data_IF_068034414975
#
_entry.id   IF_068034414975
#
_cell.length_a   1.000
_cell.length_b   1.000
_cell.length_c   1.000
_cell.angle_alpha   90.00
_cell.angle_beta   90.00
_cell.angle_gamma   90.00
#
_symmetry.space_group_name_H-M   'P 1'
#
loop_
_entity.id
_entity.type
_entity.pdbx_description
1 polymer ?
#
# COMPACT_ATOMS: atom_id res chain seq x y z
N UNK A 1 -23.26 2.60 -27.77
CA UNK A 1 -22.81 2.92 -26.30
C UNK A 1 -22.93 4.11 -26.21
N UNK A 2 -23.78 4.99 -24.89
CA UNK A 2 -23.81 6.17 -24.56
C UNK A 2 -22.79 6.74 -23.86
N UNK A 3 -21.79 7.75 -24.88
CA UNK A 3 -20.61 8.40 -24.24
C UNK A 3 -20.78 8.86 -22.86
N UNK A 4 -20.63 8.69 -22.04
CA UNK A 4 -20.71 9.31 -21.19
C UNK A 4 -20.18 10.48 -20.47
N UNK A 5 -19.99 11.93 -21.28
CA UNK A 5 -19.31 12.80 -21.00
C UNK A 5 -18.92 13.47 -19.68
N UNK A 6 -17.59 13.85 -19.26
CA UNK A 6 -16.86 14.03 -18.07
C UNK A 6 -18.13 15.19 -17.48
N UNK A 7 -18.59 14.89 -16.43
CA UNK A 7 -19.57 16.42 -16.04
C UNK A 7 -19.07 17.70 -15.21
N UNK A 8 -17.58 17.42 -14.73
CA UNK A 8 -16.71 18.71 -14.42
C UNK A 8 -15.26 18.27 -14.20
N UNK A 9 -14.67 19.08 -14.36
CA UNK A 9 -13.18 18.92 -14.26
C UNK A 9 -12.62 19.74 -12.59
N UNK A 10 -11.75 19.44 -12.49
CA UNK A 10 -11.16 19.64 -10.76
C UNK A 10 -9.61 20.01 -11.47
N UNK A 11 -9.43 21.03 -11.51
CA UNK A 11 -7.77 21.31 -11.04
C UNK A 11 -7.37 20.81 -9.97
N UNK A 12 -7.17 19.47 -9.62
CA UNK A 12 -6.78 19.15 -8.59
C UNK A 12 -5.30 19.51 -8.04
N UNK A 13 -4.22 19.11 -8.86
CA UNK A 13 -2.98 19.15 -8.99
C UNK A 13 -2.35 19.84 -10.24
N UNK A 14 -1.06 20.58 -9.90
CA UNK A 14 -0.35 21.06 -10.82
C UNK A 14 -0.58 20.79 -12.30
N UNK A 15 -0.87 21.33 -13.43
CA UNK A 15 -0.87 21.30 -14.42
C UNK A 15 0.59 20.07 -15.09
N UNK A 16 1.92 20.66 -14.82
CA UNK A 16 3.07 19.95 -14.72
C UNK A 16 3.50 18.26 -13.82
N UNK A 17 2.44 18.25 -12.90
CA UNK A 17 3.02 16.92 -12.10
C UNK A 17 1.88 15.71 -12.22
N UNK A 18 0.21 15.70 -12.89
CA UNK A 18 -0.29 15.04 -12.87
C UNK A 18 -0.61 14.45 -11.61
N UNK A 19 -1.97 13.49 -11.68
CA UNK A 19 -2.41 12.96 -10.61
C UNK A 19 -2.12 11.26 -10.93
N UNK A 20 -1.49 10.74 -9.61
CA UNK A 20 -1.38 10.23 -9.28
C UNK A 20 -2.43 8.78 -8.85
N UNK A 21 -2.85 8.90 -7.77
CA UNK A 21 -4.07 8.36 -7.17
C UNK A 21 -5.45 9.28 -6.95
N UNK A 22 -6.24 8.73 -6.89
CA UNK A 22 -8.23 9.10 -6.67
C UNK A 22 -8.67 7.72 -5.66
N UNK A 23 -8.85 8.91 -4.54
CA UNK A 23 -9.36 7.24 -3.40
C UNK A 23 -10.85 7.81 -3.07
N UNK A 24 -11.75 7.30 -1.88
CA UNK A 24 -12.44 8.38 -1.45
C UNK A 24 -12.51 8.26 0.42
N UNK A 25 -12.32 9.27 0.90
CA UNK A 25 -12.19 8.82 2.02
C UNK A 25 -13.38 8.51 3.35
N UNK A 26 -12.94 7.10 3.59
CA UNK A 26 -14.21 6.35 4.29
C UNK A 26 -15.79 7.00 5.09
N UNK A 27 -14.79 7.34 6.10
CA UNK A 27 -16.18 8.35 7.02
C UNK A 27 -16.91 9.30 6.43
N UNK A 28 -16.36 10.13 6.05
CA UNK A 28 -17.19 11.40 5.26
C UNK A 28 -17.39 11.36 3.36
N UNK A 29 -17.03 10.04 2.77
CA UNK A 29 -17.24 9.74 1.81
C UNK A 29 -16.70 11.06 0.50
N UNK A 30 -15.69 11.95 1.26
CA UNK A 30 -15.12 12.94 0.50
C UNK A 30 -14.01 12.26 -0.61
N UNK A 31 -13.73 12.86 -1.56
CA UNK A 31 -12.40 12.70 -3.04
C UNK A 31 -11.54 12.86 -2.12
N UNK A 32 -10.65 12.15 -2.29
CA UNK A 32 -8.97 12.38 -1.93
C UNK A 32 -8.14 12.13 -3.43
N UNK A 33 -7.13 13.06 -3.38
CA UNK A 33 -6.99 13.13 -4.94
C UNK A 33 -5.22 13.19 -4.47
N UNK A 34 -4.20 12.46 -5.01
CA UNK A 34 -2.74 12.59 -4.66
C UNK A 34 -1.73 12.80 -6.04
N UNK A 35 -1.54 14.30 -6.07
CA UNK A 35 -0.37 14.49 -7.11
C UNK A 35 1.21 14.37 -7.16
N UNK A 36 1.77 13.80 -8.42
CA UNK A 36 3.01 14.39 -8.12
C UNK A 36 3.67 15.74 -7.71
N UNK A 37 2.98 16.33 -7.12
CA UNK A 37 3.34 17.77 -6.51
C UNK A 37 3.54 17.38 -5.50
N UNK A 38 3.58 16.26 -4.39
CA UNK A 38 4.17 15.98 -3.19
C UNK A 38 2.74 16.37 -2.20
N UNK A 39 1.77 16.63 -3.48
CA UNK A 39 0.64 16.34 -1.80
C UNK A 39 -0.84 15.87 -1.99
N UNK A 40 -1.47 15.15 -0.61
CA UNK A 40 -2.65 14.69 -0.69
C UNK A 40 -3.54 15.55 -0.60
N UNK A 41 -4.50 15.90 -0.87
CA UNK A 41 -5.83 16.89 -0.67
C UNK A 41 -6.91 15.71 -1.02
N UNK A 42 -8.14 16.88 0.31
CA UNK A 42 -9.03 15.97 0.11
C UNK A 42 -9.93 17.28 -0.47
N UNK A 43 -11.34 16.52 -1.02
CA UNK A 43 -12.41 17.65 -1.61
C UNK A 43 -13.68 17.36 -0.69
N UNK A 44 -14.45 18.48 -0.13
CA UNK A 44 -15.71 18.19 -0.23
C UNK A 44 -16.63 17.61 -1.29
N UNK A 45 -17.29 16.97 -0.97
CA UNK A 45 -19.00 16.36 -2.15
C UNK A 45 -19.69 17.24 -1.37
N UNK A 46 -20.20 18.23 -2.46
CA UNK A 46 -21.45 18.75 -2.45
C UNK A 46 -22.25 17.70 -1.65
N UNK A 47 -23.78 18.42 -1.74
CA UNK A 47 -25.23 17.54 -0.65
C UNK A 47 -25.74 16.96 -1.80
N UNK A 48 -24.90 16.98 -2.87
CA UNK A 48 -26.11 15.94 -4.19
C UNK A 48 -25.18 15.06 -5.32
N UNK A 49 -25.07 13.89 -6.26
CA UNK A 49 -24.13 13.37 -6.75
C UNK A 49 -24.16 14.12 -8.24
N UNK A 50 -24.82 15.29 -8.47
CA UNK A 50 -24.76 16.64 -9.77
C UNK A 50 -23.65 17.73 -9.20
N UNK A 51 -23.22 17.79 -8.27
CA UNK A 51 -22.44 19.19 -8.04
C UNK A 51 -20.63 18.61 -7.64
N UNK A 52 -20.26 19.58 -8.06
CA UNK A 52 -18.86 19.08 -8.60
C UNK A 52 -18.15 19.80 -7.06
N UNK A 53 -17.16 19.05 -6.63
CA UNK A 53 -16.35 19.09 -5.32
C UNK A 53 -16.27 20.16 -5.26
N UNK A 54 -15.95 20.72 -4.06
CA UNK A 54 -15.65 22.28 -3.76
C UNK A 54 -14.39 22.52 -3.79
N UNK A 55 -14.14 23.46 -4.02
CA UNK A 55 -12.87 24.32 -3.96
C UNK A 55 -12.53 25.90 -3.07
N UNK A 56 -11.97 26.20 -2.16
CA UNK A 56 -10.53 25.20 -2.45
C UNK A 56 -10.61 23.42 -1.81
N UNK A 57 -9.72 22.95 -1.93
CA UNK A 57 -9.35 21.79 -0.78
C UNK A 57 -9.84 21.67 0.67
N UNK A 58 -10.44 20.78 1.40
CA UNK A 58 -10.92 20.90 2.71
C UNK A 58 -9.86 20.83 4.04
N UNK A 59 -8.62 20.33 3.68
CA UNK A 59 -6.90 20.11 3.80
C UNK A 59 -6.38 19.63 2.86
N UNK A 60 -5.05 19.88 2.86
CA UNK A 60 -3.59 19.41 1.85
C UNK A 60 -2.96 18.79 2.77
N UNK A 61 -2.33 17.89 2.85
CA UNK A 61 -1.39 17.20 3.00
C UNK A 61 -0.30 16.64 2.76
N UNK A 62 1.12 17.66 3.28
CA UNK A 62 2.20 17.42 2.35
C UNK A 62 2.71 15.61 2.22
N UNK A 63 2.86 15.03 1.20
CA UNK A 63 3.15 13.36 1.25
C UNK A 63 4.79 13.42 0.32
N UNK A 64 5.40 12.67 0.47
CA UNK A 64 6.88 12.55 0.17
C UNK A 64 6.29 12.50 -1.46
N UNK A 65 7.08 13.62 -2.07
CA UNK A 65 6.35 13.60 -3.74
C UNK A 65 7.37 12.95 -4.79
N UNK A 66 8.09 12.14 -4.34
CA UNK A 66 8.93 11.48 -5.78
C UNK A 66 8.52 10.16 -5.41
N UNK A 67 7.83 9.28 -4.76
CA UNK A 67 7.03 8.24 -5.21
C UNK A 67 5.88 7.47 -5.84
N UNK A 68 6.21 6.76 -6.45
CA UNK A 68 4.87 6.24 -7.17
C UNK A 68 3.96 5.74 -5.99
N UNK A 69 4.12 5.78 -4.69
CA UNK A 69 3.42 4.70 -3.93
C UNK A 69 2.34 5.55 -3.74
N UNK A 70 1.19 4.78 -4.08
CA UNK A 70 -0.22 5.45 -3.58
C UNK A 70 -0.85 5.65 -2.44
N UNK A 71 -1.48 6.72 -1.80
CA UNK A 71 -1.77 6.61 -0.20
C UNK A 71 -2.89 5.44 0.08
N UNK A 72 -2.95 4.58 1.31
CA UNK A 72 -4.16 3.95 1.37
C UNK A 72 -4.69 4.82 2.26
N UNK A 73 -6.22 3.76 2.98
CA UNK A 73 -6.77 4.61 4.00
C UNK A 73 -6.85 3.38 4.69
N UNK A 74 -7.19 3.51 6.38
CA UNK A 74 -8.13 2.50 7.25
C UNK A 74 -9.50 2.67 7.25
N UNK A 75 -10.32 1.97 7.09
CA UNK A 75 -11.68 2.32 7.54
C UNK A 75 -12.43 3.24 8.05
N UNK A 76 -13.49 3.55 8.21
CA UNK A 76 -14.28 4.21 8.93
C UNK A 76 -15.70 3.84 8.80
N UNK A 77 -15.83 2.81 8.90
CA UNK A 77 -16.87 2.26 8.86
C UNK A 77 -18.15 2.67 9.41
N UNK A 78 -19.25 3.55 8.63
CA UNK A 78 -19.80 3.97 9.18
C UNK A 78 -20.70 3.62 10.09
N UNK A 79 -20.59 1.77 10.32
CA UNK A 79 -21.35 1.21 11.36
C UNK A 79 -20.48 1.27 12.50
N UNK A 80 -19.18 2.19 12.91
CA UNK A 80 -18.94 2.31 14.21
C UNK A 80 -18.13 3.80 14.34
N UNK A 81 -18.90 4.60 14.39
CA UNK A 81 -19.22 5.80 14.88
C UNK A 81 -17.97 6.28 15.63
N UNK A 82 -16.78 6.96 15.18
CA UNK A 82 -16.06 7.07 16.69
C UNK A 82 -14.25 6.27 16.06
N UNK A 83 -14.15 5.34 15.40
CA UNK A 83 -12.94 5.17 14.90
C UNK A 83 -12.39 6.02 13.95
N UNK A 84 -10.65 6.37 14.46
CA UNK A 84 -10.25 7.55 13.81
C UNK A 84 -10.15 6.87 12.28
N UNK A 85 -10.38 7.71 11.68
CA UNK A 85 -10.16 7.65 9.84
C UNK A 85 -8.81 7.49 9.87
N UNK A 86 -7.48 6.71 9.34
CA UNK A 86 -6.09 6.64 8.95
C UNK A 86 -6.03 6.77 7.87
N UNK A 87 -4.80 7.82 7.02
CA UNK A 87 -4.28 7.57 5.85
C UNK A 87 -2.43 7.79 5.94
N UNK A 88 -2.32 6.49 5.16
CA UNK A 88 -0.98 5.82 4.88
C UNK A 88 -0.33 6.45 3.63
N UNK A 89 0.81 6.97 3.95
CA UNK A 89 1.54 7.66 2.54
C UNK A 89 2.92 7.45 2.87
N UNK A 90 3.64 7.65 1.62
CA UNK A 90 4.78 7.20 1.50
C UNK A 90 5.77 8.87 2.17
N UNK A 91 6.62 8.44 3.35
CA UNK A 91 6.91 9.87 3.98
C UNK A 91 8.08 10.37 2.82
N UNK A 92 8.88 11.71 3.38
CA UNK A 92 9.71 12.01 2.78
C UNK A 92 11.23 11.18 3.08
N UNK A 93 11.30 10.29 4.05
CA UNK A 93 12.21 9.82 4.35
C UNK A 93 11.59 8.43 2.97
N UNK A 94 13.13 7.76 2.40
CA UNK A 94 13.33 7.24 1.30
C UNK A 94 12.48 5.86 1.54
N UNK A 95 12.65 4.82 3.00
CA UNK A 95 11.86 3.65 3.64
C UNK A 95 10.89 3.83 4.31
N UNK A 96 10.35 5.30 4.69
CA UNK A 96 9.53 5.74 5.85
C UNK A 96 8.03 5.65 5.23
N UNK A 97 7.15 5.77 6.05
CA UNK A 97 5.91 5.80 5.90
C UNK A 97 5.09 6.37 7.17
N UNK A 98 4.19 7.76 6.71
CA UNK A 98 3.69 8.55 7.32
C UNK A 98 2.38 8.19 7.57
N UNK A 99 1.73 7.77 8.58
CA UNK A 99 0.67 7.50 9.37
C UNK A 99 -0.38 8.73 9.70
N UNK A 100 -0.87 9.19 9.00
CA UNK A 100 -2.00 10.46 9.44
C UNK A 100 -3.18 10.01 10.04
N UNK A 101 -3.77 10.77 11.11
CA UNK A 101 -5.10 10.90 11.58
C UNK A 101 -6.02 11.60 10.97
N UNK A 102 -6.88 11.90 10.24
CA UNK A 102 -8.15 12.33 9.32
C UNK A 102 -9.36 12.54 10.74
N UNK A 103 -9.35 13.64 10.66
CA UNK A 103 -10.05 14.68 11.62
C UNK A 103 -11.02 14.51 11.19
N UNK A 104 -11.97 13.70 11.59
CA UNK A 104 -13.46 13.35 11.37
C UNK A 104 -14.40 14.90 11.89
N UNK A 105 -14.55 15.47 12.71
CA UNK A 105 -15.21 16.30 12.93
C UNK A 105 -15.57 16.90 12.33
N UNK A 106 -16.88 16.73 11.71
CA UNK A 106 -17.94 17.18 10.68
C UNK A 106 -18.69 18.35 11.68
N UNK A 107 -18.25 19.57 11.34
CA UNK A 107 -18.20 20.68 11.02
C UNK A 107 -18.91 21.47 9.98
N UNK A 108 -20.41 20.76 9.37
CA UNK A 108 -20.79 20.98 7.73
C UNK A 108 -20.45 22.47 7.59
N UNK A 109 -20.24 23.13 8.40
CA UNK A 109 -20.31 24.95 8.39
C UNK A 109 -19.20 25.28 8.06
N UNK A 110 -17.91 24.56 8.54
CA UNK A 110 -16.43 25.15 8.10
C UNK A 110 -16.05 24.22 6.60
N UNK A 111 -15.40 25.46 5.92
CA UNK A 111 -14.97 24.97 4.91
C UNK A 111 -13.59 25.12 5.27
N UNK A 112 -12.91 24.58 5.86
CA UNK A 112 -11.51 24.66 5.90
C UNK A 112 -11.69 23.32 7.10
N UNK A 113 -11.07 22.41 7.35
CA UNK A 113 -10.75 20.94 8.41
C UNK A 113 -9.26 21.23 8.17
N UNK A 114 -9.01 21.24 9.83
CA UNK A 114 -7.50 20.87 10.15
C UNK A 114 -6.38 19.62 8.81
N UNK A 115 -5.58 20.16 8.68
CA UNK A 115 -4.71 18.71 7.62
C UNK A 115 -4.78 17.78 8.68
N UNK A 116 -4.79 16.22 8.11
CA UNK A 116 -5.00 15.29 9.26
C UNK A 116 -2.86 15.68 10.00
N UNK A 117 -3.61 14.65 11.07
CA UNK A 117 -2.51 14.98 12.04
C UNK A 117 -1.65 13.30 12.15
N UNK A 118 -0.09 13.83 11.87
CA UNK A 118 0.58 12.71 11.64
C UNK A 118 1.13 11.87 13.25
N UNK A 119 0.71 10.76 13.01
CA UNK A 119 0.57 9.67 14.54
C UNK A 119 1.79 9.11 14.66
N UNK A 120 2.16 8.62 13.03
CA UNK A 120 3.28 7.56 13.61
C UNK A 120 4.13 7.46 12.04
N UNK A 121 5.83 7.52 12.19
CA UNK A 121 6.37 7.17 11.02
C UNK A 121 6.88 6.07 11.22
N UNK A 122 6.67 5.11 10.29
CA UNK A 122 7.42 3.66 10.27
C UNK A 122 8.41 3.36 9.73
N UNK A 123 9.72 3.35 10.27
CA UNK A 123 10.78 3.23 9.21
C UNK A 123 11.60 1.91 9.71
N UNK A 124 11.56 1.07 8.68
CA UNK A 124 12.11 -0.11 8.75
C UNK A 124 13.52 0.02 8.53
N UNK A 125 14.50 0.15 10.13
CA UNK A 125 15.81 0.57 10.42
C UNK A 125 16.00 -0.68 10.00
N UNK A 126 17.43 -0.75 9.59
CA UNK A 126 18.42 -1.92 8.79
C UNK A 126 18.45 -2.04 10.60
N UNK A 127 18.55 -3.31 10.63
CA UNK A 127 18.63 -4.03 12.37
C UNK A 127 19.36 -3.23 13.23
N UNK A 128 18.86 -2.20 14.21
CA UNK A 128 19.30 -2.22 15.70
C UNK A 128 19.78 -3.02 16.38
N UNK A 129 20.03 -4.57 16.13
CA UNK A 129 20.39 -5.31 16.73
C UNK A 129 22.26 -5.60 17.22
N UNK A 130 23.07 -4.62 16.41
CA UNK A 130 24.08 -4.45 16.52
C UNK A 130 25.03 -3.08 17.03
N UNK A 131 24.14 -2.63 17.47
CA UNK A 131 24.89 -1.15 18.59
C UNK A 131 24.55 -1.65 19.71
N UNK A 132 25.41 -2.64 19.96
CA UNK A 132 26.21 -2.38 21.49
C UNK A 132 27.23 -3.63 21.10
N UNK A 133 28.63 -3.87 21.07
CA UNK A 133 30.01 -4.26 21.38
C UNK A 133 30.63 -3.56 20.89
N UNK A 134 31.19 -2.50 21.64
CA UNK A 134 32.56 -2.01 22.43
C UNK A 134 33.87 -2.67 21.65
N UNK A 135 34.51 -1.82 20.98
CA UNK A 135 35.83 -1.66 20.80
C UNK A 135 36.94 -2.64 20.11
N UNK A 136 37.45 -2.57 19.27
CA UNK A 136 39.10 -2.82 18.87
C UNK A 136 39.22 -2.44 18.00
N UNK A 137 40.47 -1.59 17.38
CA UNK A 137 41.12 -1.08 16.48
C UNK A 137 41.58 -2.60 15.15
N UNK A 138 41.06 -2.32 14.00
CA UNK A 138 41.90 -3.27 13.09
C UNK A 138 41.63 -2.83 11.48
N UNK A 139 42.22 -2.07 10.92
CA UNK A 139 42.13 -1.56 9.72
C UNK A 139 41.63 -2.30 8.40
N UNK A 140 40.52 -2.83 8.39
CA UNK A 140 40.20 -3.76 7.18
C UNK A 140 39.32 -3.03 6.55
N UNK A 141 38.65 -2.95 5.22
CA UNK A 141 38.22 -2.57 4.48
C UNK A 141 36.38 -2.80 4.40
N UNK A 142 35.73 -1.98 4.75
CA UNK A 142 34.21 -2.32 5.16
C UNK A 142 33.98 -3.74 3.37
N UNK A 143 33.39 -4.34 4.47
CA UNK A 143 32.82 -5.38 3.01
C UNK A 143 31.58 -4.92 2.64
N UNK A 144 30.78 -4.58 1.32
CA UNK A 144 30.05 -3.37 0.99
C UNK A 144 28.77 -4.39 1.58
N UNK A 145 28.69 -3.29 2.63
CA UNK A 145 26.98 -3.29 3.59
C UNK A 145 25.85 -2.71 2.65
N UNK A 146 25.01 -4.03 0.81
CA UNK A 146 24.16 -4.11 0.23
C UNK A 146 23.26 -4.53 1.20
N UNK A 147 22.85 -5.25 2.06
CA UNK A 147 21.69 -6.14 2.80
C UNK A 147 20.59 -5.37 2.93
N UNK A 148 20.73 -4.29 3.64
CA UNK A 148 19.70 -3.65 4.73
C UNK A 148 18.91 -2.17 3.70
N UNK A 149 19.10 -2.28 2.64
CA UNK A 149 18.41 -1.11 1.81
C UNK A 149 17.19 -1.53 1.51
N UNK A 150 16.03 -1.07 2.38
CA UNK A 150 14.54 -1.60 1.49
C UNK A 150 14.40 -0.51 -0.15
N UNK A 151 15.43 0.50 -0.47
CA UNK A 151 14.40 1.27 -1.45
C UNK A 151 13.55 2.09 -0.83
N UNK A 152 13.00 2.62 -1.80
CA UNK A 152 11.39 3.51 -1.68
C UNK A 152 10.62 2.30 -1.54
N UNK A 153 9.57 3.31 -1.02
CA UNK A 153 7.92 2.38 -0.78
C UNK A 153 7.07 2.62 -1.58
N UNK A 154 7.00 1.26 -2.11
CA UNK A 154 6.06 0.82 -3.45
C UNK A 154 4.53 0.85 -3.66
N UNK A 155 4.21 0.29 -2.20
CA UNK A 155 2.55 0.35 -2.20
C UNK A 155 2.67 0.21 -1.22
N UNK A 156 1.13 0.33 -0.41
CA UNK A 156 1.10 0.36 1.11
C UNK A 156 -0.53 -0.36 0.96
N UNK A 157 -0.81 -1.11 1.97
CA UNK A 157 -2.36 -1.79 2.24
C UNK A 157 -2.82 -1.25 3.47
N UNK A 158 -3.63 -0.82 4.30
CA UNK A 158 -4.07 -1.21 5.71
C UNK A 158 -4.38 -2.75 5.81
N UNK A 159 -4.21 -3.45 6.76
CA UNK A 159 -4.94 -4.62 6.97
C UNK A 159 -6.10 -4.20 7.89
N UNK A 160 -7.42 -5.00 7.06
CA UNK A 160 -8.02 -5.08 8.65
C UNK A 160 -8.20 -6.16 9.33
N UNK A 161 -8.67 -5.64 10.74
CA UNK A 161 -8.79 -6.50 12.11
C UNK A 161 -10.20 -6.89 12.23
N UNK A 162 -10.99 -7.97 12.01
CA UNK A 162 -12.52 -7.97 12.26
C UNK A 162 -12.88 -8.40 13.67
N UNK A 163 -11.58 -8.67 14.75
CA UNK A 163 -11.66 -9.45 15.70
C UNK A 163 -11.55 -7.92 17.10
N UNK A 164 -11.33 -7.25 16.46
CA UNK A 164 -10.84 -6.27 17.58
C UNK A 164 -11.84 -5.07 17.32
N UNK A 165 -11.83 -3.83 17.92
CA UNK A 165 -13.05 -2.80 17.93
C UNK A 165 -12.09 -2.06 17.81
N UNK A 166 -12.48 -0.65 17.60
CA UNK A 166 -12.39 0.27 16.39
C UNK A 166 -11.24 1.25 16.95
N UNK A 167 -10.13 0.75 17.62
CA UNK A 167 -8.98 1.09 18.04
C UNK A 167 -8.03 1.31 16.92
N UNK A 168 -7.57 2.59 16.70
CA UNK A 168 -5.75 2.95 15.95
C UNK A 168 -5.01 2.51 16.25
N UNK A 169 -4.72 1.85 17.24
CA UNK A 169 -3.80 1.39 17.83
C UNK A 169 -3.26 -0.13 17.61
N UNK A 170 -4.49 -0.80 16.97
CA UNK A 170 -4.11 -2.03 16.83
C UNK A 170 -4.19 -2.25 14.85
N UNK A 171 -4.52 -1.49 14.46
CA UNK A 171 -4.60 -0.98 13.09
C UNK A 171 -3.05 -1.55 12.52
N UNK A 172 -3.30 -2.60 11.38
CA UNK A 172 -1.86 -2.88 10.90
C UNK A 172 -1.76 -2.82 9.50
N UNK A 173 -0.78 -2.44 8.99
CA UNK A 173 -0.32 -2.23 7.43
C UNK A 173 0.72 -3.09 7.13
N UNK A 174 0.42 -3.04 5.75
CA UNK A 174 1.36 -4.30 4.94
C UNK A 174 1.98 -2.85 3.71
N UNK A 175 3.59 -2.79 3.87
CA UNK A 175 4.17 -1.81 2.84
C UNK A 175 5.14 -2.46 1.92
N UNK A 176 5.17 -2.37 0.88
CA UNK A 176 6.14 -3.09 -0.07
C UNK A 176 7.40 -2.26 -1.14
N UNK A 177 8.37 -2.88 -0.77
CA UNK A 177 9.55 -1.89 -1.44
C UNK A 177 10.35 -2.04 -2.92
N UNK A 178 11.00 -1.28 -2.94
CA UNK A 178 11.87 -1.43 -4.44
C UNK A 178 12.76 -2.77 -4.60
N UNK A 179 13.26 -2.66 -3.14
CA UNK A 179 14.64 -4.21 -3.39
C UNK A 179 14.33 -5.80 -3.08
N UNK A 180 12.52 -5.37 -2.74
CA UNK A 180 11.69 -6.59 -3.66
C UNK A 180 11.12 -7.33 -1.78
N UNK A 181 11.03 -6.48 -1.04
CA UNK A 181 11.06 -6.94 0.35
C UNK A 181 9.53 -6.31 0.76
N UNK A 182 8.62 -6.96 1.43
CA UNK A 182 7.87 -6.85 2.10
C UNK A 182 7.72 -6.78 3.49
N UNK A 183 6.99 -5.43 4.52
CA UNK A 183 6.95 -5.21 5.55
C UNK A 183 4.89 -5.50 6.04
N UNK A 184 5.36 -5.85 7.17
CA UNK A 184 3.65 -5.98 7.91
C UNK A 184 3.89 -5.12 9.80
N UNK A 185 3.57 -4.47 9.58
CA UNK A 185 3.68 -3.33 10.56
C UNK A 185 1.96 -2.78 11.76
N UNK A 186 2.27 -2.75 12.68
CA UNK A 186 1.76 -2.28 13.56
C UNK A 186 1.83 -0.66 13.63
N UNK A 187 1.20 -0.26 13.88
CA UNK A 187 1.06 1.20 14.11
C UNK A 187 1.61 1.81 14.73
N UNK A 188 1.38 1.23 16.21
CA UNK A 188 2.28 1.69 17.34
C UNK A 188 3.71 1.23 17.56
N UNK A 189 3.95 0.14 16.92
CA UNK A 189 5.20 -0.42 17.33
C UNK A 189 6.80 0.26 15.79
N UNK A 190 7.39 -0.01 16.76
CA UNK A 190 8.56 1.28 15.73
C UNK A 190 9.19 -0.08 15.31
N UNK A 191 9.07 -1.22 15.19
CA UNK A 191 9.40 -2.38 14.79
C UNK A 191 8.31 -3.30 13.92
N UNK A 192 8.82 -3.23 12.42
CA UNK A 192 8.16 -4.48 11.78
C UNK A 192 7.53 -5.68 12.60
N UNK A 193 6.36 -6.22 12.32
CA UNK A 193 6.00 -7.40 13.27
C UNK A 193 6.65 -8.70 11.89
N UNK A 194 6.55 -8.58 11.15
CA UNK A 194 7.42 -9.16 10.14
C UNK A 194 7.59 -8.53 8.95
N UNK A 195 8.87 -9.36 8.52
CA UNK A 195 9.68 -8.71 7.09
C UNK A 195 10.10 -9.54 6.07
N UNK A 196 10.07 -9.90 5.19
CA UNK A 196 11.19 -10.57 3.92
C UNK A 196 11.03 -10.69 2.50
N UNK A 197 12.43 -10.56 2.14
CA UNK A 197 12.34 -10.52 0.54
C UNK A 197 11.82 -11.60 -0.04
N UNK A 198 10.59 -11.19 -0.60
CA UNK A 198 9.74 -12.52 -1.32
C UNK A 198 9.76 -11.97 -2.98
N UNK A 199 10.41 -11.18 -3.61
CA UNK A 199 10.69 -10.94 -4.65
C UNK A 199 11.99 -11.05 -4.88
N UNK A 200 12.72 -11.10 -6.15
CA UNK A 200 13.56 -10.60 -6.42
C UNK A 200 14.15 -9.32 -7.26
N UNK A 201 12.88 -8.47 -7.23
CA UNK A 201 12.82 -7.60 -7.65
C UNK A 201 12.04 -6.97 -7.06
N UNK A 202 11.88 -5.30 -7.56
CA UNK A 202 10.94 -4.32 -6.83
C UNK A 202 9.51 -5.18 -6.46
N UNK A 203 9.43 -4.60 -5.71
CA UNK A 203 7.77 -5.27 -4.96
C UNK A 203 6.67 -4.03 -5.28
N UNK A 204 5.93 -4.36 -6.43
CA UNK A 204 5.47 -3.19 -6.98
C UNK A 204 3.80 -3.01 -6.42
N UNK A 205 2.93 -4.14 -6.28
CA UNK A 205 1.46 -3.68 -5.59
C UNK A 205 1.28 -4.55 -4.18
N UNK A 206 0.43 -4.64 -4.12
CA UNK A 206 -0.02 -5.34 -2.56
C UNK A 206 -2.19 -5.16 -2.54
N UNK A 207 -2.25 -6.41 -2.62
CA UNK A 207 -3.85 -6.23 -2.24
C UNK A 207 -4.15 -7.32 -0.97
N UNK A 208 -4.65 -6.53 -0.01
CA UNK A 208 -5.38 -7.48 1.14
C UNK A 208 -6.50 -8.14 0.58
N UNK A 209 -6.56 -9.34 1.79
CA UNK A 209 -8.45 -9.22 1.82
C UNK A 209 -9.40 -8.69 2.87
N UNK A 210 -10.89 -9.30 2.28
CA UNK A 210 -11.68 -8.12 2.84
C UNK A 210 -11.76 -8.51 4.30
N UNK A 211 -10.82 -9.61 4.73
CA UNK A 211 -10.64 -9.78 6.57
C UNK A 211 -9.68 -10.21 7.35
N UNK A 212 -8.03 -9.40 6.64
CA UNK A 212 -7.34 -9.38 6.91
C UNK A 212 -6.67 -10.43 7.48
N UNK A 213 -6.80 -11.93 6.55
CA UNK A 213 -6.10 -13.04 6.75
C UNK A 213 -5.21 -13.18 5.86
N UNK A 214 -4.92 -12.72 4.82
CA UNK A 214 -3.85 -12.85 3.98
C UNK A 214 -3.81 -11.44 2.62
N UNK A 215 -2.81 -11.53 2.15
CA UNK A 215 -2.83 -10.55 1.43
C UNK A 215 -1.70 -10.85 -0.12
N UNK A 216 -2.24 -10.24 -1.30
CA UNK A 216 -0.68 -10.77 -2.39
C UNK A 216 -0.09 -9.61 -2.85
N UNK A 217 1.27 -10.05 -2.69
CA UNK A 217 2.37 -8.99 -3.51
C UNK A 217 2.58 -9.30 -4.88
N UNK A 218 2.48 -8.05 -5.96
CA UNK A 218 3.06 -8.59 -7.02
C UNK A 218 4.35 -7.88 -7.30
N UNK A 219 5.25 -8.59 -8.37
CA UNK A 219 6.43 -7.71 -8.22
C UNK A 219 7.26 -7.91 -9.35
N UNK A 220 8.18 -6.75 -10.03
CA UNK A 220 8.45 -6.28 -10.97
C UNK A 220 9.10 -7.77 -12.16
N UNK A 221 9.98 -8.89 -10.98
CA UNK A 221 10.08 -10.02 -11.12
C UNK A 221 8.92 -11.34 -11.60
N UNK A 222 8.09 -10.31 -11.77
CA UNK A 222 7.08 -11.10 -12.56
C UNK A 222 6.02 -12.30 -11.78
N UNK A 223 6.29 -12.40 -10.41
CA UNK A 223 5.95 -13.15 -9.57
C UNK A 223 4.45 -12.10 -8.82
N UNK A 224 3.71 -12.84 -8.34
CA UNK A 224 2.42 -12.98 -7.37
C UNK A 224 3.16 -14.07 -5.83
N UNK A 225 3.33 -12.89 -4.68
CA UNK A 225 3.28 -13.90 -3.47
C UNK A 225 2.40 -13.68 -2.84
N UNK A 226 1.65 -14.96 -2.69
CA UNK A 226 0.24 -15.05 -1.54
C UNK A 226 0.62 -15.36 0.02
N UNK A 227 0.64 -14.64 1.30
CA UNK A 227 0.44 -14.50 2.44
C UNK A 227 -0.34 -14.80 3.16
N UNK A 228 -0.25 -15.37 3.90
CA UNK A 228 -1.01 -15.39 5.43
C UNK A 228 -0.94 -15.23 6.49
N UNK A 229 -2.13 -14.12 7.08
CA UNK A 229 -1.94 -13.76 8.04
C UNK A 229 -2.76 -14.55 9.72
N UNK A 230 -1.95 -15.06 11.05
CA UNK A 230 -2.40 -15.84 11.44
C UNK A 230 -2.41 -14.80 12.61
N UNK A 231 -3.69 -14.22 13.38
CA UNK A 231 -3.39 -13.67 14.76
C UNK A 231 -4.25 -14.86 16.38
N UNK A 232 -3.37 -14.96 16.36
CA UNK A 232 -3.82 -16.58 17.63
C UNK A 232 -4.64 -15.39 19.32
N UNK A 233 -3.70 -14.12 19.27
CA UNK A 233 -4.05 -13.15 20.23
C UNK A 233 -3.52 -11.50 20.23
N UNK A 234 -4.24 -10.72 19.44
CA UNK A 234 -4.12 -9.09 19.06
C UNK A 234 -3.34 -8.30 20.15
N UNK A 235 -3.72 -8.73 21.12
CA UNK A 235 -2.61 -8.12 22.52
C UNK A 235 -1.24 -8.39 22.27
N UNK A 236 -1.24 -9.45 22.29
CA UNK A 236 0.81 -10.44 21.88
C UNK A 236 0.99 -10.25 20.47
N UNK A 237 1.75 -8.97 20.09
CA UNK A 237 2.79 -9.23 18.67
C UNK A 237 3.28 -10.26 18.52
N UNK A 238 3.55 -11.25 19.36
CA UNK A 238 4.49 -12.86 19.18
C UNK A 238 3.44 -13.62 18.95
N UNK A 239 2.01 -13.27 18.80
CA UNK A 239 0.63 -13.94 19.04
C UNK A 239 0.57 -14.04 16.84
N UNK A 240 1.58 -12.91 16.61
CA UNK A 240 0.85 -12.52 14.97
C UNK A 240 1.84 -13.24 14.59
N UNK A 241 1.62 -14.11 13.08
CA UNK A 241 2.15 -14.62 12.15
C UNK A 241 1.70 -14.71 10.65
N UNK A 242 2.93 -14.00 10.28
CA UNK A 242 2.81 -14.06 9.02
C UNK A 242 3.61 -14.85 7.67
N UNK A 243 2.96 -15.61 6.67
CA UNK A 243 3.55 -17.13 6.51
C UNK A 243 3.72 -16.73 4.84
N UNK A 244 4.73 -17.00 4.16
CA UNK A 244 4.38 -17.32 2.59
C UNK A 244 3.51 -18.52 2.47
N UNK A 245 2.58 -18.49 1.24
CA UNK A 245 1.51 -19.94 1.37
C UNK A 245 1.72 -20.20 -0.13
N UNK A 246 2.67 -19.75 -1.04
CA UNK A 246 2.99 -19.52 -1.97
C UNK A 246 3.04 -18.50 -3.13
N UNK A 247 3.24 -18.86 -4.58
CA UNK A 247 3.95 -17.99 -5.69
C UNK A 247 3.65 -18.36 -6.65
N UNK A 248 3.32 -17.08 -7.78
CA UNK A 248 2.94 -17.66 -8.92
C UNK A 248 3.25 -17.02 -10.07
N UNK A 249 4.02 -17.48 -11.21
CA UNK A 249 5.28 -17.26 -11.99
C UNK A 249 6.71 -17.51 -11.60
N UNK A 250 7.79 -17.37 -12.55
CA UNK A 250 7.54 -16.06 -13.22
C UNK A 250 6.70 -15.85 -14.90
N UNK A 251 5.97 -15.11 -15.02
CA UNK A 251 5.43 -15.04 -16.17
C UNK A 251 6.32 -14.95 -17.47
N UNK A 252 6.36 -15.94 -18.08
CA UNK A 252 7.08 -15.85 -19.29
C UNK A 252 7.69 -14.45 -19.67
N UNK A 253 8.58 -14.28 -20.33
CA UNK A 253 9.32 -12.62 -20.78
C UNK A 253 8.67 -13.02 -22.27
N UNK A 254 7.66 -12.19 -22.72
CA UNK A 254 6.89 -11.56 -23.75
C UNK A 254 7.56 -12.30 -25.13
N UNK A 255 8.67 -12.03 -25.15
CA UNK A 255 9.82 -12.09 -26.05
C UNK A 255 11.35 -12.19 -25.80
N UNK A 256 11.83 -13.23 -26.71
CA UNK A 256 13.44 -13.21 -26.30
C UNK A 256 13.54 -12.76 -27.79
N UNK A 257 14.98 -11.56 -27.58
CA UNK A 257 15.34 -10.76 -28.77
C UNK A 257 15.71 -11.36 -29.72
N UNK A 258 16.54 -10.83 -30.83
CA UNK A 258 16.66 -11.94 -32.15
C UNK A 258 18.92 -12.08 -31.57
N UNK A 259 18.86 -11.15 -30.57
CA UNK A 259 20.32 -11.41 -30.05
C UNK A 259 20.28 -12.52 -28.89
N UNK A 260 18.98 -13.17 -28.52
CA UNK A 260 19.15 -14.03 -27.09
C UNK A 260 18.79 -13.43 -25.63
N UNK A 261 19.04 -11.98 -25.67
CA UNK A 261 18.74 -11.56 -24.68
C UNK A 261 16.67 -11.44 -24.01
N UNK A 262 16.78 -11.76 -22.58
CA UNK A 262 15.38 -11.59 -22.45
C UNK A 262 14.91 -10.66 -21.79
N UNK A 263 14.01 -9.86 -22.94
CA UNK A 263 13.32 -8.58 -22.40
C UNK A 263 12.64 -9.07 -21.93
N UNK A 264 13.11 -7.92 -21.13
CA UNK A 264 12.20 -7.74 -19.23
C UNK A 264 10.60 -8.49 -19.04
N UNK A 265 11.39 -9.07 -18.03
CA UNK A 265 10.31 -10.44 -16.63
C UNK A 265 8.89 -8.93 -17.05
N UNK A 266 8.06 -10.10 -17.10
CA UNK A 266 6.49 -9.76 -17.33
C UNK A 266 5.82 -8.92 -16.00
N UNK A 267 6.71 -8.00 -15.29
CA UNK A 267 6.47 -7.65 -14.32
C UNK A 267 4.82 -7.44 -13.68
N UNK A 268 4.18 -7.54 -12.48
CA UNK A 268 2.63 -7.24 -12.18
C UNK A 268 2.65 -5.33 -11.94
N UNK A 269 1.88 -5.17 -12.49
CA UNK A 269 1.50 -3.47 -11.98
C UNK A 269 0.65 -3.06 -11.09
N UNK A 270 -0.28 -4.36 -10.94
CA UNK A 270 -1.54 -4.18 -9.75
C UNK A 270 -2.03 -5.93 -9.32
N UNK A 271 -2.27 -5.98 -8.40
CA UNK A 271 -3.20 -7.31 -7.72
C UNK A 271 -4.20 -6.50 -7.07
N UNK A 272 -5.55 -7.59 -7.33
CA UNK A 272 -6.83 -7.14 -6.30
C UNK A 272 -6.93 -8.65 -6.25
N UNK A 273 -7.87 -8.53 -5.38
CA UNK A 273 -8.49 -9.69 -4.38
C UNK A 273 -10.14 -9.37 -4.68
N UNK A 274 -10.61 -10.29 -4.88
CA UNK A 274 -11.89 -10.57 -4.74
C UNK A 274 -12.84 -10.43 -3.40
N UNK A 275 -13.85 -9.58 -2.78
CA UNK A 275 -14.52 -9.75 -1.83
C UNK A 275 -14.93 -11.10 -1.25
N UNK A 276 -15.17 -11.69 -2.09
CA UNK A 276 -15.54 -13.67 -1.55
C UNK A 276 -14.43 -14.41 -1.17
N UNK A 277 -13.07 -13.81 -1.63
CA UNK A 277 -11.86 -14.39 -1.26
C UNK A 277 -11.63 -15.60 -1.87
N UNK A 278 -11.92 -15.55 -2.91
CA UNK A 278 -11.99 -17.02 -3.97
C UNK A 278 -11.38 -16.83 -5.23
N UNK A 279 -11.09 -15.73 -5.67
CA UNK A 279 -10.40 -15.27 -6.57
C UNK A 279 -9.56 -14.10 -6.23
N UNK A 280 -8.27 -14.06 -6.98
CA UNK A 280 -7.69 -12.28 -7.07
C UNK A 280 -6.81 -12.12 -8.65
N UNK A 281 -6.81 -10.84 -8.72
CA UNK A 281 -6.70 -10.74 -10.44
C UNK A 281 -5.12 -10.48 -10.47
N UNK A 282 -4.02 -10.48 -11.19
CA UNK A 282 -3.13 -10.17 -11.46
C UNK A 282 -3.13 -8.96 -13.01
N UNK A 283 -2.65 -7.54 -13.13
CA UNK A 283 -2.44 -6.51 -14.18
C UNK A 283 -1.16 -6.72 -14.61
N UNK A 284 -0.82 -7.42 -15.44
CA UNK A 284 0.77 -7.74 -15.97
C UNK A 284 0.91 -6.75 -17.17
N UNK A 285 2.93 -6.49 -17.25
CA UNK A 285 3.39 -5.68 -18.04
C UNK A 285 3.02 -5.87 -19.79
N UNK A 286 2.56 -7.26 -19.74
CA UNK A 286 2.43 -7.61 -21.16
C UNK A 286 0.90 -7.46 -21.49
N UNK A 287 0.26 -6.16 -20.68
CA UNK A 287 -1.06 -5.86 -21.22
C UNK A 287 -1.87 -7.35 -20.98
N UNK A 288 -2.19 -8.45 -20.28
CA UNK A 288 -2.82 -9.38 -19.93
C UNK A 288 -3.22 -8.65 -18.31
N UNK A 289 -4.33 -9.59 -18.04
CA UNK A 289 -4.81 -9.98 -16.51
C UNK A 289 -4.82 -11.14 -16.69
N UNK A 290 -4.25 -12.00 -15.15
CA UNK A 290 -4.60 -13.57 -14.95
C UNK A 290 -5.00 -13.01 -13.77
N UNK A 291 -5.97 -14.26 -13.58
CA UNK A 291 -6.61 -14.64 -12.62
C UNK A 291 -6.45 -16.23 -12.32
N UNK A 292 -6.38 -15.98 -10.16
CA UNK A 292 -6.01 -17.29 -9.94
C UNK A 292 -7.03 -17.43 -8.77
N UNK A 293 -7.06 -18.51 -8.37
CA UNK A 293 -7.56 -19.53 -6.98
C UNK A 293 -6.94 -18.30 -5.79
N UNK A 294 -8.00 -18.13 -5.01
CA UNK A 294 -6.99 -17.34 -3.82
C UNK A 294 -7.31 -18.55 -2.06
N UNK A 295 -8.68 -19.05 -2.20
CA UNK A 295 -8.64 -20.17 -1.63
C UNK A 295 -7.93 -20.95 -1.07
N UNK A 296 -8.22 -21.58 0.47
CA UNK A 296 -7.76 -21.88 1.46
C UNK A 296 -6.70 -23.63 0.32
N UNK A 297 -5.48 -23.32 0.20
CA UNK A 297 -4.67 -24.32 -0.26
C UNK A 297 -3.59 -23.96 -1.01
N UNK A 298 -2.62 -24.90 -1.07
CA UNK A 298 -1.67 -24.70 -1.96
C UNK A 298 -1.91 -23.49 -3.41
N UNK A 299 -0.66 -23.00 -3.56
CA UNK A 299 -0.81 -22.34 -5.42
C UNK A 299 -1.98 -22.14 -6.09
N UNK A 300 -2.46 -21.38 -5.36
CA UNK A 300 -4.13 -21.66 -6.52
C UNK A 300 -4.04 -21.63 -7.52
N UNK A 301 -4.56 -22.26 -8.47
CA UNK A 301 -4.43 -22.51 -9.83
C UNK A 301 -4.85 -21.50 -10.72
N UNK A 302 -4.57 -21.23 -11.60
CA UNK A 302 -4.60 -20.35 -13.02
C UNK A 302 -5.90 -20.41 -13.40
N UNK A 303 -6.73 -19.45 -13.37
CA UNK A 303 -8.18 -19.95 -14.03
C UNK A 303 -8.43 -19.43 -15.26
N UNK A 304 -7.48 -17.96 -15.31
CA UNK A 304 -7.89 -17.41 -16.43
C UNK A 304 -6.90 -16.14 -16.91
N UNK A 305 -6.71 -16.40 -18.52
CA UNK A 305 -5.24 -15.11 -18.57
C UNK A 305 -6.43 -14.53 -19.96
N UNK A 306 -6.79 -13.41 -19.47
CA UNK A 306 -7.41 -12.32 -20.56
C UNK A 306 -6.17 -11.54 -21.18
N UNK A 307 -6.61 -11.08 -22.09
CA UNK A 307 -5.44 -10.65 -22.71
C UNK A 307 -5.83 -9.88 -24.29
#
# INVERSE_FOLDING_TARGET
MRTRRPRWRLPAHTPSSGALHVGIEPSSGHIMTQGRDGTLKCWGTAHGPHEPPRAPPRWTLNAGSYHYCKFTTSGGDASSPGAPALVAVAAEIQSGVDICEINTSIDETSTSTSPPSRVATLIAAADATHADKTTTTSSESPPAATEDRLGTVMALAFIPNEDEGPSASSSMLAAAYEEGTVCVWRIDSSTPLWRARVHGEAATCLAVDAVGKGFVSGGADGRCVRHRIVIADASDENSIKVSVIGAHGPFAPASVDAAGDVRALCGIAAVAIRDDRKIFAAGCWDGRVRVFEYGRGSAGRLVASLG
#
